data_IF_308556590356
#
_entry.id   IF_308556590356
#
_cell.length_a   1.000
_cell.length_b   1.000
_cell.length_c   1.000
_cell.angle_alpha   90.00
_cell.angle_beta   90.00
_cell.angle_gamma   90.00
#
_symmetry.space_group_name_H-M   'P 1'
#
loop_
_entity.id
_entity.type
_entity.pdbx_description
1 polymer ?
#
# COMPACT_ATOMS: atom_id res chain seq x y z
N UNK A 1 -10.09 -18.15 11.28
CA UNK A 1 -10.13 -17.04 11.60
C UNK A 1 -11.56 -16.74 12.16
N UNK A 2 -11.67 -16.53 13.44
CA UNK A 2 -13.23 -15.75 13.89
C UNK A 2 -13.76 -15.06 13.02
N UNK A 3 -15.31 -14.85 12.88
CA UNK A 3 -16.21 -13.36 12.46
C UNK A 3 -15.76 -12.09 12.96
N UNK A 4 -15.63 -12.32 14.62
CA UNK A 4 -15.84 -11.15 15.38
C UNK A 4 -14.26 -10.95 15.24
N UNK A 5 -12.97 -11.51 14.94
CA UNK A 5 -11.81 -11.09 14.84
C UNK A 5 -11.29 -9.94 13.22
N UNK A 6 -12.31 -10.25 12.22
CA UNK A 6 -12.30 -9.47 11.09
C UNK A 6 -13.30 -8.35 11.18
N UNK A 7 -14.45 -8.57 12.27
CA UNK A 7 -15.63 -7.35 12.37
C UNK A 7 -14.53 -6.18 13.05
N UNK A 8 -13.60 -6.92 14.52
CA UNK A 8 -13.06 -6.04 15.65
C UNK A 8 -11.92 -5.59 14.40
N UNK A 9 -10.75 -5.98 13.63
CA UNK A 9 -10.03 -5.59 12.62
C UNK A 9 -10.74 -4.61 11.65
N UNK A 10 -11.69 -4.41 10.90
CA UNK A 10 -12.62 -3.52 10.38
C UNK A 10 -13.06 -2.48 11.11
N UNK A 11 -13.73 -2.49 12.40
CA UNK A 11 -14.10 -1.17 12.90
C UNK A 11 -12.27 -0.66 13.35
N UNK A 12 -11.67 -0.95 14.07
CA UNK A 12 -10.29 -0.17 14.06
C UNK A 12 -10.13 -0.04 12.62
N UNK A 13 -9.42 -0.30 12.02
CA UNK A 13 -9.54 0.54 10.61
C UNK A 13 -9.77 1.59 10.16
N UNK A 14 -11.25 1.53 10.52
CA UNK A 14 -12.71 2.17 9.63
C UNK A 14 -12.05 3.56 10.99
N UNK A 15 -11.79 3.60 11.97
CA UNK A 15 -11.30 4.34 13.10
C UNK A 15 -10.51 5.03 12.81
N UNK A 16 -9.59 4.46 12.48
CA UNK A 16 -8.31 5.10 11.72
C UNK A 16 -8.09 5.98 10.63
N UNK A 17 -8.96 5.53 9.37
CA UNK A 17 -9.35 6.15 8.34
C UNK A 17 -9.50 7.60 8.82
N UNK A 18 -11.10 7.66 9.58
CA UNK A 18 -11.80 8.37 9.76
C UNK A 18 -10.75 9.76 10.66
N UNK A 19 -10.12 9.36 11.48
CA UNK A 19 -9.20 9.75 12.42
C UNK A 19 -7.60 10.58 11.70
N UNK A 20 -7.58 10.24 10.86
CA UNK A 20 -6.75 10.49 10.13
C UNK A 20 -6.57 11.02 8.63
N UNK A 21 -7.76 10.82 8.03
CA UNK A 21 -8.51 11.17 6.93
C UNK A 21 -7.45 11.03 5.27
N UNK A 22 -6.82 9.59 6.05
CA UNK A 22 -6.10 9.14 4.93
C UNK A 22 -7.09 8.49 4.00
N UNK A 23 -6.78 7.57 2.74
CA UNK A 23 -7.37 7.06 1.76
C UNK A 23 -7.22 5.65 2.14
N UNK A 24 -8.12 5.18 1.99
CA UNK A 24 -8.07 3.67 1.93
C UNK A 24 -7.02 2.77 1.49
N UNK A 25 -5.55 2.26 1.76
CA UNK A 25 -4.48 1.86 0.89
C UNK A 25 -5.12 0.62 -0.08
N UNK A 26 -6.30 0.01 0.40
CA UNK A 26 -6.76 -1.31 0.03
C UNK A 26 -7.29 -1.28 -1.63
N UNK A 27 -7.79 -0.02 -2.10
CA UNK A 27 -7.70 0.14 -3.26
C UNK A 27 -6.32 0.08 -4.21
N UNK A 28 -5.51 -0.15 -3.63
CA UNK A 28 -4.36 0.40 -4.94
C UNK A 28 -3.53 -1.04 -5.22
N UNK A 29 -3.79 -1.63 -4.41
CA UNK A 29 -3.25 -3.22 -4.45
C UNK A 29 -4.52 -4.40 -4.90
N UNK A 30 -6.02 -3.90 -5.04
CA UNK A 30 -6.71 -4.80 -5.70
C UNK A 30 -6.70 -5.48 -6.62
N UNK A 31 -6.41 -5.01 -7.60
CA UNK A 31 -5.97 -5.01 -8.98
C UNK A 31 -5.09 -6.01 -9.05
N UNK A 32 -3.62 -5.64 -8.01
CA UNK A 32 -2.25 -6.82 -7.65
C UNK A 32 -3.32 -7.94 -7.76
N UNK A 33 -3.55 -8.07 -6.37
CA UNK A 33 -4.37 -9.37 -5.70
C UNK A 33 -5.09 -10.59 -6.96
N UNK A 34 -6.03 -9.71 -8.00
CA UNK A 34 -6.09 -10.66 -8.99
C UNK A 34 -5.66 -10.70 -9.89
N UNK A 35 -4.43 -9.90 -10.20
CA UNK A 35 -3.32 -10.47 -11.08
C UNK A 35 -2.54 -11.56 -10.55
N UNK A 36 -2.15 -11.05 -8.79
CA UNK A 36 -1.69 -12.98 -8.52
C UNK A 36 -2.51 -14.28 -8.67
N UNK A 37 -4.11 -13.77 -8.57
CA UNK A 37 -4.83 -15.17 -8.55
C UNK A 37 -5.18 -16.18 -10.03
N UNK A 38 -4.58 -14.70 -10.96
CA UNK A 38 -4.43 -15.65 -12.27
C UNK A 38 -2.84 -16.25 -12.60
N UNK A 39 -2.00 -15.26 -12.21
CA UNK A 39 -0.87 -15.68 -12.54
C UNK A 39 0.11 -16.07 -12.11
N UNK A 40 0.17 -16.31 -10.87
CA UNK A 40 0.89 -16.79 -9.84
C UNK A 40 -0.12 -17.22 -8.06
N UNK A 41 -0.93 -17.98 -8.21
CA UNK A 41 -1.68 -19.07 -7.80
C UNK A 41 -0.88 -19.39 -6.38
N UNK A 42 0.47 -19.59 -6.19
CA UNK A 42 1.51 -19.49 -4.83
C UNK A 42 1.51 -18.38 -4.18
N UNK A 43 1.74 -17.25 -4.91
CA UNK A 43 1.83 -15.68 -4.54
C UNK A 43 0.61 -15.43 -4.01
N UNK A 44 -0.56 -15.96 -4.17
CA UNK A 44 -1.59 -16.00 -4.01
C UNK A 44 -1.85 -16.06 -2.52
N UNK A 45 -2.16 -16.96 -2.91
CA UNK A 45 -1.86 -18.21 -1.34
C UNK A 45 -0.88 -17.60 0.10
N UNK A 46 -0.11 -17.07 -0.33
CA UNK A 46 0.34 -16.42 0.67
C UNK A 46 -0.13 -15.31 0.89
N UNK A 47 -0.16 -14.31 -0.02
CA UNK A 47 -0.98 -13.36 0.56
C UNK A 47 -2.34 -13.24 0.93
N UNK A 48 -2.71 -14.43 0.86
CA UNK A 48 -4.04 -14.75 1.62
C UNK A 48 -3.78 -14.83 3.22
N UNK A 49 -2.88 -16.19 3.16
CA UNK A 49 -2.09 -16.60 4.45
C UNK A 49 -1.94 -15.39 5.57
N UNK A 50 -1.08 -14.37 4.70
CA UNK A 50 -0.12 -13.23 5.73
C UNK A 50 -2.14 -12.64 5.98
N UNK A 51 -2.47 -12.57 5.77
CA UNK A 51 -3.88 -11.71 5.58
C UNK A 51 -4.87 -12.11 6.71
N UNK A 52 -4.93 -13.39 6.62
CA UNK A 52 -5.55 -14.55 7.56
C UNK A 52 -4.79 -14.53 9.37
N UNK A 53 -3.75 -14.80 8.75
CA UNK A 53 -2.49 -15.76 10.12
C UNK A 53 -2.12 -14.17 10.43
N UNK A 54 -1.91 -13.31 9.88
CA UNK A 54 -0.99 -12.17 10.46
C UNK A 54 -1.68 -10.39 10.48
N UNK A 55 -2.33 -10.38 9.29
CA UNK A 55 -2.87 -8.79 9.54
C UNK A 55 -3.90 -8.76 10.50
N UNK A 56 -5.19 -9.59 9.94
CA UNK A 56 -6.67 -9.19 10.84
C UNK A 56 -6.15 -9.61 12.37
N UNK A 57 -5.50 -10.90 13.14
CA UNK A 57 -5.25 -10.90 14.51
C UNK A 57 -4.26 -9.87 15.44
N UNK A 58 -3.41 -9.28 14.28
CA UNK A 58 -2.97 -8.08 14.59
C UNK A 58 -3.42 -6.91 15.32
N UNK A 59 -4.09 -6.89 14.15
CA UNK A 59 -5.34 -5.31 14.08
C UNK A 59 -6.24 -5.67 14.97
N UNK A 60 -7.07 -6.95 15.25
CA UNK A 60 -8.29 -7.14 16.22
C UNK A 60 -7.66 -6.79 17.59
N UNK A 61 -6.09 -7.49 17.85
CA UNK A 61 -5.78 -7.58 19.21
C UNK A 61 -5.29 -6.48 19.67
N UNK A 62 -4.94 -5.38 18.35
CA UNK A 62 -4.45 -3.88 18.46
C UNK A 62 -3.00 -4.19 18.76
N UNK A 63 -2.69 -4.81 17.99
CA UNK A 63 -0.67 -4.66 18.64
C UNK A 63 -0.24 -4.21 17.20
N UNK A 64 -1.14 -3.99 16.09
CA UNK A 64 -0.19 -2.99 15.11
C UNK A 64 -1.62 -1.87 15.01
N UNK A 65 -0.92 -0.67 14.60
CA UNK A 65 -1.13 0.25 13.86
C UNK A 65 -2.28 -0.19 12.10
N UNK A 66 -3.36 -0.20 12.29
CA UNK A 66 -3.96 -0.04 10.97
C UNK A 66 -3.85 0.24 9.26
N UNK A 67 -3.12 1.34 9.76
CA UNK A 67 -2.80 2.18 8.62
C UNK A 67 -1.41 1.51 7.94
N UNK A 68 -0.83 1.14 9.02
CA UNK A 68 0.62 0.83 9.15
C UNK A 68 0.70 -0.31 8.43
N UNK A 69 -0.57 -1.63 9.47
CA UNK A 69 -0.62 -3.09 9.24
C UNK A 69 -1.08 -3.34 7.80
N UNK A 70 -2.03 -2.33 6.82
CA UNK A 70 -2.22 -2.49 5.90
C UNK A 70 -1.35 -2.07 4.58
N UNK A 71 -0.33 -0.63 5.07
CA UNK A 71 0.69 -0.87 4.39
C UNK A 71 1.56 -1.81 4.11
N UNK A 72 2.07 -2.36 5.26
CA UNK A 72 2.56 -3.86 5.03
C UNK A 72 2.68 -4.70 4.15
N UNK A 73 1.18 -5.06 4.44
CA UNK A 73 0.25 -5.90 3.35
C UNK A 73 0.36 -5.43 2.02
N UNK A 74 0.10 -4.10 2.09
CA UNK A 74 0.13 -3.73 0.00
C UNK A 74 1.69 -3.71 -0.13
N UNK A 75 2.50 -3.95 0.52
CA UNK A 75 4.37 -3.95 0.29
C UNK A 75 4.52 -5.65 0.12
N UNK A 76 3.80 -6.43 0.70
CA UNK A 76 3.69 -8.03 0.12
C UNK A 76 3.09 -8.09 -1.09
N UNK A 77 2.21 -7.86 -1.47
CA UNK A 77 1.39 -7.44 -2.13
C UNK A 77 2.19 -7.21 -3.53
N UNK A 78 2.78 -6.07 -3.26
CA UNK A 78 3.74 -5.31 -4.29
C UNK A 78 5.05 -6.74 -4.99
N UNK A 79 5.22 -6.75 -3.48
CA UNK A 79 6.56 -8.14 -3.88
C UNK A 79 6.20 -9.23 -4.49
N UNK A 80 5.14 -9.46 -4.18
CA UNK A 80 4.63 -11.17 -4.97
C UNK A 80 4.64 -10.95 -6.36
N UNK A 81 3.87 -9.62 -6.46
CA UNK A 81 3.62 -9.17 -8.05
C UNK A 81 4.66 -9.11 -9.20
N UNK A 82 5.85 -8.51 -8.12
CA UNK A 82 7.13 -8.43 -9.12
C UNK A 82 8.13 -8.00 -8.17
N UNK A 83 9.34 -8.67 -8.32
CA UNK A 83 10.37 -7.91 -7.68
C UNK A 83 11.02 -6.75 -7.41
N UNK A 84 11.35 -6.39 -6.91
CA UNK A 84 11.01 -4.93 -6.77
C UNK A 84 11.87 -4.52 -5.07
N UNK A 85 11.73 -2.98 -5.01
CA UNK A 85 11.94 -2.40 -3.56
C UNK A 85 11.19 -1.21 -3.62
N UNK A 86 10.42 -1.20 -2.10
CA UNK A 86 9.76 -0.25 -1.94
C UNK A 86 10.66 1.24 -1.36
N UNK A 87 10.20 2.45 -2.31
CA UNK A 87 10.91 3.96 -1.74
C UNK A 87 9.74 4.80 -1.68
N UNK A 88 9.90 5.22 0.06
CA UNK A 88 9.18 6.39 0.04
C UNK A 88 9.65 8.05 -0.69
N UNK A 89 8.74 8.63 -0.77
CA UNK A 89 8.33 9.93 -1.70
C UNK A 89 8.01 11.03 -0.45
N UNK A 90 8.91 12.02 0.02
CA UNK A 90 8.77 12.69 0.99
C UNK A 90 7.60 14.26 0.11
N UNK A 91 7.27 15.13 0.93
CA UNK A 91 6.79 16.11 0.48
C UNK A 91 7.59 16.83 -0.53
N UNK A 92 8.80 17.20 -0.74
CA UNK A 92 9.81 17.58 -1.69
C UNK A 92 9.84 16.69 -2.62
N UNK A 93 9.57 15.97 -3.32
CA UNK A 93 9.87 14.93 -4.15
C UNK A 93 10.94 14.35 -3.79
N UNK A 94 12.21 14.14 -2.61
CA UNK A 94 12.38 13.22 -2.77
C UNK A 94 12.12 11.67 -2.62
N UNK A 95 12.98 11.04 -3.14
CA UNK A 95 13.12 9.27 -3.11
C UNK A 95 13.74 8.84 -1.92
N UNK A 96 13.65 8.01 -1.12
CA UNK A 96 14.47 7.01 -0.49
C UNK A 96 14.43 5.85 -0.05
N UNK A 97 14.77 4.73 0.20
CA UNK A 97 14.53 3.31 0.94
C UNK A 97 13.17 3.69 1.92
N UNK A 98 12.55 2.74 1.67
CA UNK A 98 11.89 3.09 2.76
C UNK A 98 11.78 2.02 3.87
N UNK A 99 11.69 2.58 4.84
CA UNK A 99 11.86 2.35 6.57
C UNK A 99 10.63 1.95 7.17
N UNK A 100 10.38 1.03 7.74
CA UNK A 100 9.11 1.00 8.61
C UNK A 100 9.86 1.32 10.07
N UNK A 101 8.37 2.44 10.90
CA UNK A 101 7.67 2.57 10.29
C UNK A 101 7.78 3.73 9.72
N UNK A 102 6.93 4.04 8.20
CA UNK A 102 7.07 4.81 7.44
C UNK A 102 6.38 5.89 8.10
N UNK A 103 6.45 7.33 8.00
CA UNK A 103 5.68 8.74 7.95
C UNK A 103 4.62 8.82 6.50
N UNK A 104 3.40 9.23 7.49
CA UNK A 104 1.74 9.21 6.89
C UNK A 104 2.33 10.64 6.23
N UNK A 105 3.45 11.48 6.14
CA UNK A 105 2.89 12.49 4.75
C UNK A 105 3.81 11.77 3.64
N UNK A 106 4.64 10.68 3.56
CA UNK A 106 4.99 10.58 2.52
C UNK A 106 3.96 9.32 1.74
N UNK A 107 4.55 9.27 0.61
CA UNK A 107 3.95 8.06 -0.42
C UNK A 107 5.17 7.44 -0.82
N UNK A 108 4.49 5.74 -0.50
CA UNK A 108 4.94 4.89 -0.66
C UNK A 108 4.84 4.16 -1.97
N UNK A 109 6.01 3.77 -2.93
CA UNK A 109 5.79 2.99 -4.00
C UNK A 109 6.55 1.98 -3.89
N UNK A 110 6.46 0.85 -4.51
CA UNK A 110 6.95 -0.51 -4.77
C UNK A 110 7.65 0.07 -6.26
N UNK A 111 8.92 -0.05 -6.26
CA UNK A 111 9.71 -0.44 -7.70
C UNK A 111 10.00 -1.54 -8.17
N UNK A 112 9.19 -1.82 -9.14
CA UNK A 112 9.87 -3.17 -10.05
C UNK A 112 11.46 -3.21 -10.42
N UNK A 113 12.11 -4.24 -10.20
CA UNK A 113 13.54 -4.48 -10.98
C UNK A 113 13.41 -4.31 -12.26
N UNK A 114 12.29 -4.66 -13.06
CA UNK A 114 12.23 -4.41 -14.28
C UNK A 114 11.85 -3.14 -15.11
N UNK A 115 12.62 -2.51 -15.79
CA UNK A 115 12.15 -1.08 -16.18
C UNK A 115 11.07 -0.83 -16.90
N UNK A 116 10.58 -1.83 -17.68
CA UNK A 116 8.80 -2.04 -18.32
C UNK A 116 7.85 -2.14 -17.53
N UNK A 117 8.27 -2.27 -16.36
CA UNK A 117 6.96 -2.63 -15.46
C UNK A 117 6.85 -1.19 -14.61
N UNK A 118 5.72 -0.54 -14.61
CA UNK A 118 5.03 0.17 -13.52
C UNK A 118 5.46 0.26 -12.51
N UNK A 119 5.46 1.36 -11.70
CA UNK A 119 5.61 1.22 -9.83
C UNK A 119 4.21 1.24 -9.59
N UNK A 120 4.27 -0.08 -8.09
CA UNK A 120 2.81 -0.27 -7.78
C UNK A 120 2.71 0.97 -6.61
N UNK A 121 1.56 2.08 -6.92
CA UNK A 121 1.39 2.76 -4.94
C UNK A 121 0.75 1.71 -4.14
N UNK A 122 1.41 2.24 -3.13
CA UNK A 122 1.27 0.91 -1.65
C UNK A 122 0.30 2.14 -0.59
N UNK A 123 1.00 3.61 -0.69
CA UNK A 123 0.27 4.36 0.26
C UNK A 123 0.26 5.67 -0.68
N UNK A 124 -0.75 6.68 -0.52
CA UNK A 124 -0.53 7.91 -0.85
C UNK A 124 -1.18 8.95 0.77
N UNK A 125 -0.45 9.66 1.00
CA UNK A 125 -1.06 10.73 2.29
C UNK A 125 -2.38 11.47 1.81
N UNK A 126 -3.02 11.38 3.12
CA UNK A 126 -4.04 11.97 3.25
C UNK A 126 -4.23 13.99 2.44
N UNK A 127 -2.89 14.47 2.46
CA UNK A 127 -2.84 15.46 1.67
C UNK A 127 -1.44 15.54 0.34
N UNK A 128 -1.66 14.71 0.02
CA UNK A 128 -0.53 14.58 -1.10
C UNK A 128 0.11 15.98 -1.67
N UNK A 129 1.61 16.56 -1.57
CA UNK A 129 1.73 17.59 -2.15
C UNK A 129 1.72 17.50 -3.82
N UNK A 130 2.05 18.76 -4.08
CA UNK A 130 2.42 18.90 -6.18
C UNK A 130 3.34 17.96 -6.39
N UNK A 131 4.44 17.82 -5.27
CA UNK A 131 5.56 16.93 -5.95
C UNK A 131 5.25 15.33 -6.33
N UNK A 132 4.39 14.71 -4.76
CA UNK A 132 3.72 13.69 -4.84
C UNK A 132 3.03 13.50 -5.62
N UNK A 133 1.28 14.32 -6.30
CA UNK A 133 0.96 14.02 -6.92
C UNK A 133 1.32 14.16 -8.68
N UNK A 134 2.43 14.94 -8.44
CA UNK A 134 3.34 14.64 -9.95
C UNK A 134 4.17 13.84 -10.30
N UNK A 135 4.56 13.09 -9.36
CA UNK A 135 5.63 11.88 -9.41
C UNK A 135 4.16 10.39 -9.52
N UNK A 136 3.04 10.48 -8.77
CA UNK A 136 1.99 9.37 -8.93
C UNK A 136 1.53 9.55 -10.38
N UNK A 137 1.18 11.14 -10.92
CA UNK A 137 0.79 11.10 -12.18
C UNK A 137 1.30 10.40 -13.54
N UNK A 138 2.91 10.51 -13.18
CA UNK A 138 3.79 10.40 -14.19
C UNK A 138 4.12 9.30 -14.00
N UNK A 139 4.48 8.56 -12.91
CA UNK A 139 5.32 6.96 -12.57
C UNK A 139 3.56 6.25 -12.85
N UNK A 140 3.06 6.38 -11.77
CA UNK A 140 1.89 5.48 -11.37
C UNK A 140 0.67 5.42 -12.71
N UNK A 141 -0.04 6.63 -12.55
CA UNK A 141 -1.13 6.91 -13.57
C UNK A 141 -0.48 6.91 -15.14
N UNK A 142 0.43 7.18 -15.53
CA UNK A 142 1.21 7.37 -16.63
C UNK A 142 1.20 8.61 -17.84
N UNK A 143 0.21 9.39 -16.66
CA UNK A 143 -0.23 10.86 -17.28
C UNK A 143 1.26 11.56 -17.82
N UNK A 144 1.46 12.04 -18.84
CA UNK A 144 2.40 13.16 -19.47
C UNK A 144 2.17 13.93 -19.55
N UNK A 145 1.34 14.79 -18.88
CA UNK A 145 0.92 16.32 -18.71
C UNK A 145 0.86 16.25 -17.08
N UNK A 146 1.44 17.89 -16.67
CA UNK A 146 1.27 18.40 -15.43
C UNK A 146 -0.12 18.55 -15.06
N UNK A 147 -0.52 18.40 -14.29
CA UNK A 147 -1.82 19.36 -13.79
C UNK A 147 -1.89 20.47 -13.34
N UNK A 148 -2.46 21.28 -14.43
CA UNK A 148 -2.40 22.98 -14.54
C UNK A 148 -2.03 23.28 -15.62
N UNK A 149 -1.03 22.36 -16.55
CA UNK A 149 -0.54 23.28 -17.86
C UNK A 149 -1.20 22.94 -18.69
#
# INVERSE_FOLDING_TARGET
MSSDQSQAAEARFAAALAATGARDPRDYYREKLRELKHNNPEGYAEGVAYYQQTLIPSIAGGEADPLEAWRDYGLLIARLTAPGRPLTIDAGGRSRPFQPPGDPGDMVLHMPETSRARPILVTLPAKPSEAQLATFDWLVAGRRALRGA
#
